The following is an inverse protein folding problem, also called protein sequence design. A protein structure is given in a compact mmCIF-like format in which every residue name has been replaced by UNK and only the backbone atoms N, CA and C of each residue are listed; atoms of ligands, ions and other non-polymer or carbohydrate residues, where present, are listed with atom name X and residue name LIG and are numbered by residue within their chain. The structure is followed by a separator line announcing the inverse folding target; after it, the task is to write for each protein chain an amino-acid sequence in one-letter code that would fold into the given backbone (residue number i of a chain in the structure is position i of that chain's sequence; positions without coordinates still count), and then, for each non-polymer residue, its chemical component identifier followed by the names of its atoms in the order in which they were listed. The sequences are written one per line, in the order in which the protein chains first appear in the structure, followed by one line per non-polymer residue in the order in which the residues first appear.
data_IF_187461416764
#
_entry.id   IF_187461416764
#
_cell.length_a   1.000
_cell.length_b   1.000
_cell.length_c   1.000
_cell.angle_alpha   90.00
_cell.angle_beta   90.00
_cell.angle_gamma   90.00
#
_symmetry.space_group_name_H-M   'P 1'
#
loop_
_entity.id
_entity.type
_entity.pdbx_description
1 polymer ?
#
# COMPACT_ATOMS: atom_id res chain seq x y z
N UNK A 1 58.23 -30.05 23.31
CA UNK A 1 56.78 -29.70 23.94
C UNK A 1 55.81 -28.60 22.89
N UNK A 2 55.78 -28.31 21.99
CA UNK A 2 55.77 -27.29 21.05
C UNK A 2 54.17 -28.06 20.34
N UNK A 3 54.21 -29.23 19.89
CA UNK A 3 52.67 -29.49 19.40
C UNK A 3 51.71 -29.09 20.16
N UNK A 4 51.57 -29.18 21.50
CA UNK A 4 50.32 -28.71 21.81
C UNK A 4 49.38 -27.37 21.87
N UNK A 5 50.97 -26.69 21.61
CA UNK A 5 50.57 -25.12 21.66
C UNK A 5 49.86 -25.17 20.37
N UNK A 6 50.61 -25.63 19.73
CA UNK A 6 49.79 -25.48 17.74
C UNK A 6 48.49 -25.37 17.52
N UNK A 7 48.02 -26.38 18.44
CA UNK A 7 46.90 -27.04 18.05
C UNK A 7 45.41 -26.04 18.51
N UNK A 8 46.39 -25.43 20.01
CA UNK A 8 45.42 -24.93 20.67
C UNK A 8 45.22 -23.55 20.16
N UNK A 9 45.77 -22.95 19.12
CA UNK A 9 46.11 -21.56 18.20
C UNK A 9 45.13 -22.36 16.94
N UNK A 10 45.30 -22.75 16.52
CA UNK A 10 44.24 -23.25 15.29
C UNK A 10 42.78 -23.49 15.64
N UNK A 11 42.31 -24.08 16.94
CA UNK A 11 41.31 -24.30 17.29
C UNK A 11 40.58 -22.68 17.84
N UNK A 12 41.52 -21.45 18.20
CA UNK A 12 40.90 -20.35 18.53
C UNK A 12 41.00 -19.88 17.45
N UNK A 13 41.98 -19.93 16.26
CA UNK A 13 41.80 -19.25 15.24
C UNK A 13 40.52 -19.34 14.20
N UNK A 14 40.11 -21.14 14.67
CA UNK A 14 38.48 -21.36 13.79
C UNK A 14 37.56 -20.41 14.71
N UNK A 15 37.60 -20.92 15.94
CA UNK A 15 36.27 -20.41 16.69
C UNK A 15 36.03 -18.99 16.86
N UNK A 16 37.41 -18.03 16.36
CA UNK A 16 37.26 -16.65 15.91
C UNK A 16 36.78 -16.57 14.61
N UNK A 17 37.41 -17.39 13.23
CA UNK A 17 36.66 -17.08 12.02
C UNK A 17 35.20 -17.65 11.86
N UNK A 18 34.94 -18.62 12.92
CA UNK A 18 33.41 -18.87 12.87
C UNK A 18 32.54 -18.05 13.18
N UNK A 19 32.88 -17.30 14.31
CA UNK A 19 31.89 -16.39 15.18
C UNK A 19 31.76 -15.09 13.98
N UNK A 20 32.92 -14.65 13.52
CA UNK A 20 33.14 -13.73 12.51
C UNK A 20 31.88 -13.60 11.84
N UNK A 21 32.21 -15.14 10.85
CA UNK A 21 31.37 -15.29 9.53
C UNK A 21 30.19 -15.32 9.38
N UNK A 22 29.26 -16.22 11.41
CA UNK A 22 28.16 -15.90 11.56
C UNK A 22 27.68 -14.46 11.66
N UNK A 23 28.13 -13.81 12.37
CA UNK A 23 28.31 -12.16 12.56
C UNK A 23 27.83 -11.79 11.46
N UNK A 24 28.64 -11.69 9.82
CA UNK A 24 28.68 -11.02 9.08
C UNK A 24 27.73 -11.18 8.43
N UNK A 25 26.96 -12.33 8.01
CA UNK A 25 25.86 -13.44 7.82
C UNK A 25 24.59 -12.67 8.25
N UNK A 26 24.43 -12.60 9.56
CA UNK A 26 23.37 -12.03 10.15
C UNK A 26 23.14 -10.18 9.94
N UNK A 27 24.53 -10.20 9.79
CA UNK A 27 24.05 -8.27 9.21
C UNK A 27 23.86 -8.21 7.62
N UNK A 28 23.92 -9.45 7.24
CA UNK A 28 23.99 -9.08 5.75
C UNK A 28 22.21 -9.48 5.80
N UNK A 29 21.71 -10.26 6.39
CA UNK A 29 20.05 -10.87 7.03
C UNK A 29 19.40 -9.81 7.07
N UNK A 30 20.03 -9.27 8.33
CA UNK A 30 19.14 -7.87 8.64
C UNK A 30 19.60 -6.54 7.65
N UNK A 31 20.33 -6.63 6.62
CA UNK A 31 20.26 -5.44 5.98
C UNK A 31 19.18 -5.70 4.71
N UNK A 32 19.43 -7.02 4.10
CA UNK A 32 18.25 -7.26 3.02
C UNK A 32 16.88 -7.51 3.59
N UNK A 33 16.69 -7.63 5.04
CA UNK A 33 15.61 -7.88 5.78
C UNK A 33 14.85 -6.09 5.38
N UNK A 34 16.06 -5.19 6.13
CA UNK A 34 15.79 -3.80 5.93
C UNK A 34 15.49 -3.41 4.88
N UNK A 35 16.13 -3.23 3.53
CA UNK A 35 15.94 -3.24 2.32
C UNK A 35 14.30 -3.71 2.04
N UNK A 36 14.17 -4.68 1.80
CA UNK A 36 13.06 -5.17 1.81
C UNK A 36 11.53 -3.81 2.33
N UNK A 37 12.04 -4.11 3.67
CA UNK A 37 10.72 -3.58 4.27
C UNK A 37 10.78 -1.81 4.33
N UNK A 38 11.77 -1.43 3.89
CA UNK A 38 11.70 0.20 3.38
C UNK A 38 11.35 0.44 1.83
N UNK A 39 11.61 -1.04 1.10
CA UNK A 39 10.89 -0.91 -0.25
C UNK A 39 9.38 -0.79 0.26
N UNK A 40 9.33 -1.70 0.61
CA UNK A 40 7.35 -2.15 0.47
C UNK A 40 6.67 -0.77 1.27
N UNK A 41 7.65 -0.08 2.31
CA UNK A 41 7.24 0.85 2.93
C UNK A 41 6.70 2.12 1.84
N UNK A 42 7.88 2.40 1.12
CA UNK A 42 7.95 3.00 0.26
C UNK A 42 6.74 3.02 -1.20
N UNK A 43 6.80 2.05 -1.62
CA UNK A 43 5.35 1.80 -2.75
C UNK A 43 4.08 1.71 -1.95
N UNK A 44 4.26 1.92 -0.50
CA UNK A 44 3.04 1.72 0.15
C UNK A 44 2.82 3.17 -0.06
N UNK A 45 3.30 3.94 0.67
CA UNK A 45 2.94 5.61 0.68
C UNK A 45 2.65 6.00 -0.75
N UNK A 46 3.33 5.99 -1.90
CA UNK A 46 2.79 5.75 -3.19
C UNK A 46 1.43 5.91 -3.73
N UNK A 47 1.24 4.49 -3.25
CA UNK A 47 -0.34 3.59 -3.53
C UNK A 47 -0.91 4.84 -2.54
N UNK A 48 -0.84 4.71 -1.62
CA UNK A 48 -1.84 5.60 -0.33
C UNK A 48 -2.03 6.85 -1.22
N UNK A 49 -0.77 7.70 -1.65
CA UNK A 49 -0.86 9.76 -2.19
C UNK A 49 -1.78 9.02 -3.46
N UNK A 50 -1.53 8.06 -4.00
CA UNK A 50 -1.95 7.98 -5.67
C UNK A 50 -4.00 7.84 -4.96
N UNK A 51 -3.91 7.22 -4.02
CA UNK A 51 -5.90 6.87 -3.60
C UNK A 51 -6.10 7.55 -3.27
N UNK A 52 -5.62 8.75 -2.39
CA UNK A 52 -5.86 10.25 -1.53
C UNK A 52 -5.96 11.05 -3.12
N UNK A 53 -5.25 11.35 -3.77
CA UNK A 53 -5.21 12.27 -5.22
C UNK A 53 -6.63 12.17 -5.81
N UNK A 54 -6.99 11.07 -6.26
CA UNK A 54 -8.21 9.68 -6.78
C UNK A 54 -9.32 10.67 -6.22
N UNK A 55 -9.43 10.43 -4.41
CA UNK A 55 -9.98 10.92 -3.57
C UNK A 55 -10.45 12.03 -3.45
N UNK A 56 -9.42 12.71 -3.83
CA UNK A 56 -10.03 14.16 -3.63
C UNK A 56 -10.54 15.02 -4.94
N UNK A 57 -9.77 14.38 -6.24
CA UNK A 57 -10.62 14.97 -7.52
C UNK A 57 -11.88 14.26 -7.75
N UNK A 58 -12.08 12.95 -7.26
CA UNK A 58 -13.59 12.72 -7.36
C UNK A 58 -14.31 13.55 -6.25
N UNK A 59 -14.34 14.25 -5.25
CA UNK A 59 -14.58 14.94 -3.97
C UNK A 59 -14.55 16.07 -4.52
N UNK A 60 -14.39 17.04 -5.50
CA UNK A 60 -14.54 17.87 -6.43
C UNK A 60 -15.46 18.44 -7.19
N UNK A 61 -16.07 17.32 -7.61
CA UNK A 61 -17.58 17.10 -8.42
C UNK A 61 -18.10 15.98 -8.22
N UNK A 62 -18.55 15.48 -7.19
CA UNK A 62 -19.22 14.05 -6.65
C UNK A 62 -20.49 13.92 -7.85
N UNK A 63 -21.01 15.12 -7.42
CA UNK A 63 -22.38 15.23 -8.30
C UNK A 63 -22.53 14.78 -10.01
N UNK A 64 -21.43 14.92 -10.53
CA UNK A 64 -21.22 14.48 -11.88
C UNK A 64 -20.62 13.10 -12.18
N UNK A 65 -20.20 12.21 -11.38
CA UNK A 65 -19.73 11.10 -11.31
C UNK A 65 -20.32 9.83 -10.17
N UNK A 66 -21.41 10.89 -9.71
CA UNK A 66 -21.98 9.77 -9.08
C UNK A 66 -23.35 8.60 -9.53
N UNK A 67 -23.15 7.32 -9.34
CA UNK A 67 -24.40 6.22 -9.59
C UNK A 67 -25.09 5.73 -8.99
N UNK A 68 -25.65 5.16 -9.20
CA UNK A 68 -26.58 4.31 -8.04
C UNK A 68 -25.40 3.61 -7.03
N UNK A 69 -25.74 3.85 -5.68
CA UNK A 69 -25.12 2.56 -4.42
C UNK A 69 -24.84 1.36 -5.53
N UNK A 70 -23.99 0.64 -4.73
CA UNK A 70 -23.90 -0.84 -4.74
C UNK A 70 -25.02 -2.09 -4.49
N UNK A 71 -25.60 -2.76 -4.42
CA UNK A 71 -26.49 -3.51 -4.09
C UNK A 71 -26.28 -5.11 -3.61
N UNK A 72 -25.71 -5.63 -3.40
CA UNK A 72 -25.83 -5.43 -2.29
C UNK A 72 -24.54 -4.63 -1.08
N UNK A 73 -24.76 -3.95 -0.40
CA UNK A 73 -23.27 -2.85 -0.20
C UNK A 73 -22.47 -4.21 0.63
N UNK A 74 -20.88 -3.79 -0.14
CA UNK A 74 -19.76 -4.85 0.10
C UNK A 74 -19.60 -4.57 1.35
N UNK A 75 -19.86 -3.51 2.26
CA UNK A 75 -19.64 -3.10 3.72
C UNK A 75 -18.24 -3.07 4.14
N UNK A 76 -17.38 -3.55 4.48
CA UNK A 76 -16.00 -3.21 5.43
C UNK A 76 -14.77 -4.22 4.37
N UNK A 77 -15.57 -5.13 3.39
CA UNK A 77 -14.42 -6.06 2.99
C UNK A 77 -13.73 -5.06 1.90
N UNK A 78 -12.44 -5.26 1.76
CA UNK A 78 -11.64 -4.48 0.61
C UNK A 78 -11.20 -5.78 -0.67
N UNK A 79 -11.58 -6.59 -0.30
CA UNK A 79 -11.73 -7.94 -1.24
C UNK A 79 -13.01 -7.91 -2.46
N UNK A 80 -13.81 -7.48 -1.90
CA UNK A 80 -15.24 -7.17 -2.64
C UNK A 80 -15.12 -5.93 -3.52
N UNK A 81 -14.65 -4.99 -2.34
CA UNK A 81 -14.63 -3.75 -3.06
C UNK A 81 -13.79 -3.35 -4.48
N UNK A 82 -12.15 -4.44 -4.17
CA UNK A 82 -11.35 -4.19 -5.27
C UNK A 82 -12.09 -4.77 -6.73
N UNK A 83 -12.87 -6.27 -6.34
CA UNK A 83 -13.79 -6.48 -7.26
C UNK A 83 -14.80 -5.55 -8.00
N UNK A 84 -15.30 -4.76 -7.05
CA UNK A 84 -16.07 -4.22 -7.46
C UNK A 84 -15.91 -2.74 -8.25
N UNK A 85 -14.60 -1.90 -7.61
CA UNK A 85 -14.17 -0.91 -8.14
C UNK A 85 -13.25 -1.36 -9.91
N UNK A 86 -13.03 -2.29 -9.62
CA UNK A 86 -12.37 -3.02 -11.33
C UNK A 86 -13.46 -3.11 -12.17
N UNK A 87 -14.29 -3.82 -11.88
CA UNK A 87 -16.02 -4.04 -12.28
C UNK A 87 -16.83 -2.58 -13.20
N UNK A 88 -16.67 -1.80 -12.19
CA UNK A 88 -17.96 -0.73 -12.53
C UNK A 88 -17.44 0.57 -12.32
N UNK A 89 -15.94 0.60 -11.51
CA UNK A 89 -15.06 2.04 -11.32
C UNK A 89 -14.79 2.83 -12.87
N UNK A 90 -15.12 4.15 -12.20
CA UNK A 90 -14.35 4.66 -13.60
C UNK A 90 -12.81 4.66 -13.17
N UNK A 91 -12.43 4.61 -14.51
CA UNK A 91 -10.56 5.03 -14.23
C UNK A 91 -10.31 6.58 -14.56
N UNK A 92 -9.71 7.38 -13.15
CA UNK A 92 -8.87 8.79 -12.85
C UNK A 92 -7.71 8.30 -12.77
N UNK A 93 -7.18 9.17 -13.55
CA UNK A 93 -5.53 9.27 -13.19
C UNK A 93 -4.92 11.13 -12.81
N UNK A 94 -4.80 11.21 -11.03
CA UNK A 94 -4.77 12.30 -10.66
C UNK A 94 -3.67 12.91 -11.17
N UNK A 95 -4.36 14.52 -11.34
CA UNK A 95 -3.14 15.40 -12.09
C UNK A 95 -1.89 15.45 -11.13
N UNK A 96 -0.24 15.80 -11.57
CA UNK A 96 0.80 16.00 -10.43
C UNK A 96 1.61 15.08 -9.89
N UNK A 97 1.06 13.54 -10.39
CA UNK A 97 1.75 12.62 -10.01
C UNK A 97 2.80 12.22 -11.13
N UNK A 98 3.85 11.93 -11.10
CA UNK A 98 4.93 11.30 -11.69
C UNK A 98 4.65 9.52 -12.41
N UNK A 99 3.22 8.94 -11.85
CA UNK A 99 3.06 7.58 -12.44
C UNK A 99 1.95 8.10 -13.64
N UNK A 100 2.18 8.81 -14.87
CA UNK A 100 1.22 8.94 -16.06
C UNK A 100 0.87 7.49 -17.13
N UNK A 101 0.60 6.76 -16.08
CA UNK A 101 0.17 5.39 -16.67
C UNK A 101 -0.62 4.53 -15.42
N UNK A 102 -0.74 4.79 -13.96
CA UNK A 102 -1.01 3.81 -13.15
C UNK A 102 -2.50 5.08 -13.16
N UNK A 103 -3.48 3.67 -13.76
CA UNK A 103 -4.91 3.73 -13.21
C UNK A 103 -5.72 3.72 -12.14
N UNK A 104 -5.94 4.98 -11.20
CA UNK A 104 -6.79 5.03 -10.02
C UNK A 104 -8.47 4.19 -10.44
N UNK A 105 -8.93 3.73 -10.22
CA UNK A 105 -10.41 2.84 -10.33
C UNK A 105 -10.95 4.20 -8.84
N UNK A 106 -12.18 4.77 -9.21
CA UNK A 106 -13.17 5.47 -8.72
C UNK A 106 -14.35 5.58 -9.08
N UNK A 107 -15.15 4.36 -7.59
CA UNK A 107 -16.92 4.82 -7.52
C UNK A 107 -17.04 5.66 -7.06
N UNK A 108 -18.10 6.43 -7.48
CA UNK A 108 -18.83 7.65 -6.39
C UNK A 108 -20.56 7.36 -6.27
N UNK A 109 -20.94 6.87 -5.20
CA UNK A 109 -22.18 6.77 -4.96
C UNK A 109 -23.14 7.42 -4.22
N UNK A 110 -24.70 8.04 -5.02
CA UNK A 110 -25.21 8.56 -4.69
C UNK A 110 -26.01 7.65 -3.04
N UNK A 111 -25.54 8.49 -2.13
CA UNK A 111 -26.75 8.62 -0.91
C UNK A 111 -27.66 8.91 -0.59
N UNK A 112 -28.28 9.45 0.28
CA UNK A 112 -29.52 9.46 0.47
C UNK A 112 -28.91 11.18 1.40
N UNK A 113 -27.83 11.03 2.10
CA UNK A 113 -27.09 11.94 2.55
C UNK A 113 -26.22 12.59 2.50
N UNK A 114 -25.57 12.50 1.20
CA UNK A 114 -24.30 13.35 0.30
C UNK A 114 -23.56 11.70 -0.47
N UNK A 115 -22.66 11.69 -0.90
CA UNK A 115 -21.57 11.12 -1.81
C UNK A 115 -20.64 10.00 -0.53
N UNK A 116 -20.84 8.56 -1.28
CA UNK A 116 -19.52 8.18 -1.01
C UNK A 116 -18.81 7.60 -1.92
N UNK A 117 -17.61 7.90 -1.92
CA UNK A 117 -16.53 8.34 -2.60
C UNK A 117 -15.36 6.65 -2.45
N UNK A 118 -15.23 5.97 -3.51
CA UNK A 118 -14.20 4.85 -3.26
C UNK A 118 -13.39 4.88 -3.41
N UNK A 119 -12.15 4.82 -3.69
CA UNK A 119 -10.98 4.73 -4.50
C UNK A 119 -10.02 3.50 -4.43
N UNK A 120 -9.91 2.73 -5.43
CA UNK A 120 -9.19 2.26 -5.42
C UNK A 120 -7.12 2.42 -6.51
N UNK A 121 -6.11 2.57 -5.47
CA UNK A 121 -5.00 2.29 -6.38
C UNK A 121 -4.32 1.30 -5.88
N UNK A 122 -3.42 1.21 -6.94
CA UNK A 122 -2.48 0.10 -7.19
C UNK A 122 -0.88 0.12 -7.37
N UNK A 123 -0.07 -0.46 -7.00
CA UNK A 123 1.34 -0.23 -7.77
C UNK A 123 1.74 -0.87 -8.53
N UNK A 124 2.36 -1.43 -9.98
CA UNK A 124 2.72 -1.53 -11.13
C UNK A 124 2.98 -3.07 -11.47
N UNK A 125 3.46 -3.77 -9.73
CA UNK A 125 3.23 -4.95 -9.16
C UNK A 125 2.09 -5.87 -8.99
N UNK A 126 0.98 -5.01 -8.74
CA UNK A 126 -0.47 -5.50 -8.27
C UNK A 126 -0.08 -6.05 -6.83
N UNK A 127 1.37 -5.50 -5.99
CA UNK A 127 1.45 -6.26 -5.02
C UNK A 127 1.52 -5.56 -3.84
N UNK A 128 0.35 -4.26 -3.38
CA UNK A 128 0.26 -3.14 -2.89
C UNK A 128 -1.31 -2.67 -3.26
N UNK A 129 -2.13 -2.78 -2.84
CA UNK A 129 -3.58 -2.75 -2.82
C UNK A 129 -3.97 -1.46 -1.76
N UNK A 130 -4.19 -0.14 -1.92
CA UNK A 130 -5.04 0.84 -0.98
C UNK A 130 -6.76 1.18 -1.54
N UNK A 131 -7.57 0.78 -1.09
CA UNK A 131 -8.81 1.29 -0.93
C UNK A 131 -9.08 2.48 0.37
N UNK A 132 -9.76 3.19 -0.40
CA UNK A 132 -9.66 4.65 0.64
C UNK A 132 -11.27 4.76 0.38
N UNK A 133 -11.79 5.18 1.36
CA UNK A 133 -13.89 5.51 1.46
C UNK A 133 -13.72 6.37 2.26
N UNK A 134 -14.25 7.45 1.57
CA UNK A 134 -14.77 8.76 1.94
C UNK A 134 -15.87 9.17 2.05
N UNK A 135 -16.78 9.68 2.72
CA UNK A 135 -18.29 10.10 2.97
C UNK A 135 -18.43 11.84 3.15
N UNK A 136 -18.71 12.04 1.86
CA UNK A 136 -19.07 13.90 1.57
C UNK A 136 -20.73 13.67 2.04
N UNK A 137 -21.10 15.09 2.00
CA UNK A 137 -22.34 15.46 3.02
C UNK A 137 -22.78 16.64 1.72
N UNK A 138 -24.31 16.79 1.39
CA UNK A 138 -24.73 17.26 0.39
C UNK A 138 -24.10 18.55 0.58
N UNK A 139 -23.60 19.14 1.39
CA UNK A 139 -23.44 20.49 1.66
C UNK A 139 -21.47 20.60 1.38
N UNK A 140 -21.13 19.34 1.05
CA UNK A 140 -19.73 19.46 0.56
C UNK A 140 -18.79 19.34 1.57
N UNK A 141 -19.28 19.60 2.90
CA UNK A 141 -18.27 18.87 3.97
C UNK A 141 -17.96 17.29 3.85
N UNK A 142 -16.26 16.81 3.77
CA UNK A 142 -16.18 15.34 3.99
C UNK A 142 -16.11 15.03 5.38
N UNK A 143 -16.52 14.22 5.64
CA UNK A 143 -16.93 14.01 6.82
C UNK A 143 -16.28 12.54 7.49
N UNK A 144 -15.62 11.29 6.79
CA UNK A 144 -15.51 10.59 7.21
C UNK A 144 -14.15 9.96 6.23
N UNK A 145 -13.15 9.65 6.37
CA UNK A 145 -11.91 8.83 5.58
C UNK A 145 -11.55 7.74 6.56
N UNK A 146 -11.62 6.31 5.47
CA UNK A 146 -11.44 4.91 5.82
C UNK A 146 -10.76 4.30 5.25
N UNK A 147 -9.74 3.80 5.21
CA UNK A 147 -8.89 2.67 4.53
C UNK A 147 -9.37 1.58 5.16
N UNK A 148 -10.34 0.64 3.58
CA UNK A 148 -10.73 -0.78 3.80
C UNK A 148 -9.48 -1.35 4.24
N UNK A 149 -9.21 -2.88 4.56
CA UNK A 149 -8.39 -3.51 5.25
C UNK A 149 -8.61 -5.43 4.75
#
# INVERSE_FOLDING_TARGET
MNHRQDGLALVVVLIVLTIGSAFALLALERGLLGLRITERSEDRAEVFELAEAALAVAGESPQSRAGMPLVPDPGADSVIWAEQLRAVGQPLAPPGLATENRMVYVLVEDLDVGYRITSLARDDREQVTVILQSVQSASGEQRIWRQLR
#
